data_IF_829199081058
#
_entry.id   IF_829199081058
#
_cell.length_a   1.000
_cell.length_b   1.000
_cell.length_c   1.000
_cell.angle_alpha   90.00
_cell.angle_beta   90.00
_cell.angle_gamma   90.00
#
_symmetry.space_group_name_H-M   'P 1'
#
loop_
_entity.id
_entity.type
_entity.pdbx_description
1 polymer ?
#
# COMPACT_ATOMS: atom_id res chain seq x y z
N UNK A 1 14.45 19.87 19.30
CA UNK A 1 14.47 19.10 17.75
C UNK A 1 13.58 17.86 17.99
N UNK A 2 13.01 17.75 16.63
CA UNK A 2 12.00 16.42 16.36
C UNK A 2 13.01 15.30 15.71
N UNK A 3 13.43 14.42 16.51
CA UNK A 3 14.33 13.06 15.87
C UNK A 3 13.26 11.97 15.38
N UNK A 4 13.50 11.94 14.05
CA UNK A 4 12.77 11.22 13.21
C UNK A 4 13.78 9.68 13.01
N UNK A 5 12.93 8.75 13.30
CA UNK A 5 13.63 7.12 13.31
C UNK A 5 13.12 6.51 12.39
N UNK A 6 12.06 6.65 12.06
CA UNK A 6 11.57 5.92 11.30
C UNK A 6 9.91 6.21 10.40
N UNK A 7 9.71 5.98 9.43
CA UNK A 7 7.84 5.93 8.58
C UNK A 7 7.27 4.60 9.37
N UNK A 8 6.70 5.65 10.77
CA UNK A 8 5.65 4.21 11.86
C UNK A 8 4.75 3.49 10.65
N UNK A 9 3.97 4.06 9.87
CA UNK A 9 2.83 3.67 8.62
C UNK A 9 1.97 4.67 7.85
N UNK A 10 1.77 4.13 6.90
CA UNK A 10 1.09 5.30 5.93
C UNK A 10 -0.77 4.56 6.20
N UNK A 11 -1.50 5.59 5.74
CA UNK A 11 -2.84 5.29 6.04
C UNK A 11 -3.39 5.06 4.67
N UNK A 12 -3.82 4.00 4.29
CA UNK A 12 -5.04 3.74 3.21
C UNK A 12 -6.22 3.51 3.65
N UNK A 13 -7.40 4.43 3.70
CA UNK A 13 -8.85 4.53 3.71
C UNK A 13 -9.67 4.16 2.95
N UNK A 14 -10.17 2.46 3.58
CA UNK A 14 -11.51 1.65 2.50
C UNK A 14 -13.23 1.47 3.21
N UNK A 15 -13.69 1.56 2.36
CA UNK A 15 -15.04 1.33 2.81
C UNK A 15 -15.41 -0.39 3.13
N UNK A 16 -14.63 -1.08 2.34
CA UNK A 16 -15.11 -2.39 2.51
C UNK A 16 -13.96 -3.31 3.03
N UNK A 17 -13.85 -3.45 4.47
CA UNK A 17 -12.49 -4.10 5.00
C UNK A 17 -12.29 -5.36 4.20
N UNK A 18 -13.68 -6.32 4.81
CA UNK A 18 -13.67 -7.66 3.84
C UNK A 18 -13.02 -7.98 2.40
N UNK A 19 -13.41 -6.28 1.36
CA UNK A 19 -12.87 -6.45 -0.10
C UNK A 19 -11.55 -6.18 -0.13
N UNK A 20 -11.27 -5.29 0.76
CA UNK A 20 -9.71 -4.79 0.83
C UNK A 20 -8.88 -5.56 1.26
N UNK A 21 -9.05 -6.31 2.46
CA UNK A 21 -8.27 -7.60 2.87
C UNK A 21 -8.05 -8.46 1.77
N UNK A 22 -9.27 -8.65 0.92
CA UNK A 22 -8.89 -9.67 -0.41
C UNK A 22 -7.93 -9.09 -1.14
N UNK A 23 -7.86 -7.58 -1.68
CA UNK A 23 -7.11 -7.45 -2.22
C UNK A 23 -5.84 -7.37 -1.38
N UNK A 24 -5.05 -6.83 -0.43
CA UNK A 24 -4.51 -7.18 0.16
C UNK A 24 -3.47 -7.73 0.25
N UNK A 25 -4.27 -8.79 1.05
CA UNK A 25 -3.79 -10.24 1.62
C UNK A 25 -3.88 -11.25 0.33
N UNK A 26 -5.05 -11.10 -0.23
CA UNK A 26 -5.26 -12.27 -0.81
C UNK A 26 -4.61 -12.44 -2.51
N UNK A 27 -4.65 -11.09 -3.05
CA UNK A 27 -4.21 -10.50 -3.91
C UNK A 27 -2.53 -10.25 -4.59
N UNK A 28 -2.56 -9.63 -3.44
CA UNK A 28 -0.88 -8.92 -3.37
C UNK A 28 -0.40 -9.94 -2.03
N UNK A 29 -0.62 -11.06 -1.57
CA UNK A 29 0.28 -11.42 -0.56
C UNK A 29 0.57 -10.51 0.53
N UNK A 30 0.33 -9.55 0.96
CA UNK A 30 0.90 -8.36 2.06
C UNK A 30 0.50 -9.52 3.24
N UNK A 31 1.99 -9.55 4.06
CA UNK A 31 1.65 -10.26 5.65
C UNK A 31 1.13 -9.13 6.90
N UNK A 32 -0.17 -9.91 7.40
CA UNK A 32 -0.75 -8.99 8.27
C UNK A 32 0.46 -8.76 9.54
N UNK A 33 1.23 -7.77 10.10
CA UNK A 33 1.45 -7.55 11.20
C UNK A 33 0.34 -7.10 12.74
N UNK A 34 -0.86 -6.53 12.16
CA UNK A 34 -1.48 -6.61 13.35
C UNK A 34 -2.78 -6.00 13.05
N UNK A 35 -3.86 -6.98 13.57
CA UNK A 35 -5.63 -7.16 13.01
C UNK A 35 -6.20 -6.62 14.30
N UNK A 36 -6.79 -5.56 14.48
CA UNK A 36 -7.54 -5.26 15.41
C UNK A 36 -8.94 -4.23 14.79
N UNK A 37 -9.66 -5.01 15.65
CA UNK A 37 -11.40 -4.21 15.47
C UNK A 37 -11.24 -3.39 17.05
N UNK A 38 -11.17 -1.71 16.94
CA UNK A 38 -10.93 -1.59 18.10
C UNK A 38 -12.41 -0.71 18.24
N UNK A 39 -13.44 -1.16 17.26
CA UNK A 39 -15.06 -0.76 17.87
C UNK A 39 -15.80 -1.21 16.79
N UNK A 40 -17.12 -1.58 17.14
CA UNK A 40 -17.97 -2.54 16.00
C UNK A 40 -17.87 -1.93 14.95
N UNK A 41 -17.55 -3.32 14.22
CA UNK A 41 -16.96 -2.93 12.83
C UNK A 41 -16.25 -1.70 12.26
N UNK A 42 -15.22 -1.36 12.89
CA UNK A 42 -14.18 -0.33 13.30
C UNK A 42 -12.89 -0.75 13.28
N UNK A 43 -12.38 -1.06 11.98
CA UNK A 43 -10.76 -2.13 11.94
C UNK A 43 -9.76 -1.46 11.95
N UNK A 44 -8.35 -1.32 12.13
CA UNK A 44 -6.97 -1.07 12.29
C UNK A 44 -6.48 -1.77 11.53
N UNK A 45 -5.91 -2.47 10.58
CA UNK A 45 -4.84 -3.48 10.19
C UNK A 45 -3.80 -3.19 9.34
N UNK A 46 -2.55 -3.83 9.76
CA UNK A 46 -1.16 -3.19 9.34
C UNK A 46 -0.53 -4.54 8.58
N UNK A 47 0.00 -4.18 7.25
CA UNK A 47 0.94 -4.68 6.69
C UNK A 47 2.64 -4.53 6.81
N UNK A 48 3.19 -5.70 7.27
CA UNK A 48 4.08 -5.50 6.99
C UNK A 48 5.07 -4.64 6.04
N UNK A 49 5.61 -3.05 6.09
CA UNK A 49 6.60 -2.66 5.02
C UNK A 49 7.50 -2.79 4.84
N UNK A 50 8.66 -3.55 6.17
CA UNK A 50 9.43 -3.65 6.15
C UNK A 50 9.91 -2.80 7.48
N UNK A 51 10.95 -3.42 8.13
CA UNK A 51 11.48 -3.38 9.66
C UNK A 51 10.43 -2.60 10.49
N UNK A 52 10.39 -1.55 10.79
CA UNK A 52 9.34 -0.87 11.54
C UNK A 52 8.09 0.11 10.96
N UNK A 53 8.18 0.03 9.45
CA UNK A 53 7.23 0.50 9.26
C UNK A 53 6.51 -0.89 8.50
N UNK A 54 4.59 0.04 8.47
CA UNK A 54 3.94 -1.19 7.75
C UNK A 54 2.72 -0.05 7.03
N UNK A 55 2.01 -0.65 5.91
CA UNK A 55 0.78 0.01 5.30
C UNK A 55 -0.32 -0.80 6.33
N UNK A 56 -1.24 0.42 6.58
CA UNK A 56 -2.41 0.18 7.10
C UNK A 56 -3.73 0.53 6.52
N UNK A 57 -4.45 -0.45 6.78
CA UNK A 57 -6.02 0.04 6.15
C UNK A 57 -6.65 0.32 7.20
N UNK A 58 -7.59 1.13 6.92
CA UNK A 58 -8.59 1.19 8.14
C UNK A 58 -10.11 1.84 6.99
N UNK A 59 -11.26 1.46 7.51
CA UNK A 59 -12.57 2.16 8.16
C UNK A 59 -12.90 2.72 8.68
N UNK A 60 -11.78 3.76 9.51
CA UNK A 60 -12.62 4.44 10.81
C UNK A 60 -12.32 5.75 10.07
N UNK A 61 -13.25 6.83 10.71
CA UNK A 61 -13.14 7.88 10.08
C UNK A 61 -12.63 8.89 11.17
N UNK A 62 -11.73 9.14 9.90
CA UNK A 62 -11.15 10.73 11.00
C UNK A 62 -11.40 11.85 10.80
N UNK A 63 -11.03 13.11 11.79
CA UNK A 63 -11.87 14.22 11.86
C UNK A 63 -11.89 14.70 10.23
N UNK A 64 -11.01 14.35 9.31
CA UNK A 64 -10.89 15.04 8.27
C UNK A 64 -11.17 13.88 6.67
N UNK A 65 -12.40 13.35 7.12
CA UNK A 65 -13.12 12.41 5.87
C UNK A 65 -13.32 13.28 5.30
N UNK A 66 -12.58 12.93 4.36
CA UNK A 66 -12.81 13.11 2.41
C UNK A 66 -13.08 11.76 2.13
N UNK A 67 -13.57 11.72 1.21
CA UNK A 67 -14.57 11.06 0.26
C UNK A 67 -13.57 10.29 -0.30
N UNK A 68 -12.41 11.63 -0.36
CA UNK A 68 -11.58 11.04 -1.70
C UNK A 68 -10.38 10.26 -1.63
N UNK A 69 -9.95 9.23 -2.28
CA UNK A 69 -8.88 8.05 -1.88
C UNK A 69 -7.68 8.87 -1.19
N UNK A 70 -6.90 8.14 -0.41
CA UNK A 70 -5.40 8.41 0.25
C UNK A 70 -4.84 8.55 -0.54
N UNK A 71 -4.12 9.22 -0.58
CA UNK A 71 -2.73 9.80 -0.58
C UNK A 71 -1.87 8.55 -1.28
N UNK A 72 -1.00 8.45 -2.50
CA UNK A 72 -0.52 7.12 -2.47
C UNK A 72 0.34 6.60 -1.85
N UNK A 73 0.22 5.39 -1.55
CA UNK A 73 1.92 4.64 -0.57
C UNK A 73 2.32 4.10 -1.57
N UNK A 74 3.83 4.33 -1.65
CA UNK A 74 4.93 3.83 -2.00
C UNK A 74 5.78 2.64 -1.48
N UNK A 75 5.80 1.18 -2.08
CA UNK A 75 6.43 0.16 -1.79
C UNK A 75 7.24 -0.33 -2.69
N UNK A 76 8.76 -0.46 -1.87
CA UNK A 76 10.00 -0.70 -2.63
C UNK A 76 10.05 -2.53 -2.42
N UNK A 77 9.92 -2.65 -3.51
CA UNK A 77 10.11 -4.19 -3.59
C UNK A 77 11.51 -4.76 -4.49
N UNK A 78 11.56 -6.31 -3.56
CA UNK A 78 13.22 -6.29 -4.22
C UNK A 78 13.34 -7.03 -5.58
N UNK A 79 12.67 -7.12 -6.45
CA UNK A 79 12.25 -7.56 -7.88
C UNK A 79 10.90 -7.09 -8.08
N UNK A 80 11.81 -6.01 -9.25
CA UNK A 80 10.93 -4.93 -9.89
C UNK A 80 9.82 -5.78 -10.67
N UNK A 81 10.61 -6.44 -11.62
CA UNK A 81 10.12 -7.29 -12.41
C UNK A 81 8.94 -8.68 -12.65
N UNK A 82 9.65 -9.15 -11.18
CA UNK A 82 8.37 -10.20 -10.85
C UNK A 82 6.98 -9.30 -9.77
N UNK A 83 7.72 -8.08 -9.59
CA UNK A 83 6.13 -7.56 -8.94
C UNK A 83 5.00 -7.08 -10.07
N UNK A 84 6.00 -6.78 -11.19
CA UNK A 84 4.65 -6.45 -12.37
C UNK A 84 4.50 -7.47 -13.17
N UNK A 85 4.90 -8.70 -13.18
CA UNK A 85 4.29 -9.91 -13.85
C UNK A 85 3.61 -10.28 -13.03
N UNK A 86 3.57 -9.96 -11.44
CA UNK A 86 2.62 -10.71 -10.61
C UNK A 86 1.00 -10.21 -10.82
N UNK A 87 1.77 -8.57 -10.57
CA UNK A 87 0.13 -7.65 -10.76
C UNK A 87 -0.54 -8.01 -11.99
N UNK A 88 0.17 -8.00 -13.09
CA UNK A 88 -0.45 -8.37 -14.55
C UNK A 88 -1.39 -9.93 -14.84
N UNK A 89 -0.90 -10.49 -13.98
CA UNK A 89 -1.23 -11.98 -14.01
C UNK A 89 -2.41 -12.05 -12.94
N UNK A 90 -2.52 -11.07 -11.95
CA UNK A 90 -3.60 -11.12 -10.82
C UNK A 90 -4.38 -10.36 -11.76
N UNK A 91 -4.55 -9.94 -13.45
CA UNK A 91 -5.71 -8.45 -13.83
C UNK A 91 -5.96 -7.20 -13.09
N UNK A 92 -4.67 -7.04 -12.25
CA UNK A 92 -4.74 -5.52 -11.88
C UNK A 92 -4.40 -4.89 -13.08
N UNK A 93 -5.21 -3.79 -12.97
CA UNK A 93 -4.84 -2.53 -14.34
C UNK A 93 -3.37 -1.50 -13.78
N UNK A 94 -2.51 -1.34 -14.43
CA UNK A 94 -1.84 -0.47 -14.33
C UNK A 94 -2.39 0.55 -14.51
N UNK A 95 -2.14 1.31 -13.86
CA UNK A 95 -2.88 3.10 -13.57
C UNK A 95 -1.91 3.71 -14.23
N UNK A 96 -0.10 3.82 -13.91
CA UNK A 96 0.39 4.70 -13.96
C UNK A 96 1.84 3.66 -14.54
N UNK A 97 2.26 4.01 -15.20
CA UNK A 97 3.62 3.49 -15.98
C UNK A 97 3.45 1.95 -16.54
N UNK A 98 3.98 1.08 -16.68
CA UNK A 98 5.60 0.93 -15.88
C UNK A 98 6.58 1.92 -16.38
N UNK A 99 7.50 2.64 -15.64
CA UNK A 99 8.57 3.54 -15.39
C UNK A 99 9.60 3.36 -15.66
N UNK A 100 10.70 3.83 -16.36
CA UNK A 100 12.09 3.67 -15.84
C UNK A 100 12.78 5.02 -15.78
N UNK A 101 13.02 5.61 -14.95
CA UNK A 101 13.80 6.56 -14.26
C UNK A 101 15.20 6.59 -14.46
N UNK A 102 16.13 7.68 -13.85
CA UNK A 102 17.60 7.68 -13.69
C UNK A 102 17.74 6.85 -12.87
N UNK A 103 16.92 7.02 -11.59
CA UNK A 103 17.40 6.81 -10.14
C UNK A 103 16.52 5.73 -9.47
N UNK A 104 15.40 5.28 -10.65
CA UNK A 104 14.59 4.08 -9.99
C UNK A 104 13.30 3.84 -11.15
N UNK A 105 12.85 2.67 -11.16
CA UNK A 105 11.65 1.81 -11.80
C UNK A 105 10.85 2.25 -10.62
N UNK A 106 9.61 2.54 -11.38
CA UNK A 106 7.89 2.10 -10.72
C UNK A 106 6.58 2.55 -11.56
N UNK A 107 5.78 1.88 -10.99
CA UNK A 107 4.34 1.37 -11.38
C UNK A 107 3.11 1.57 -10.45
N UNK A 108 1.68 2.10 -10.78
CA UNK A 108 1.16 2.18 -10.17
C UNK A 108 -0.07 1.82 -10.81
N UNK A 109 -0.64 1.04 -9.80
CA UNK A 109 -2.19 0.39 -9.28
C UNK A 109 -3.24 1.16 -8.32
N UNK A 110 -4.20 0.84 -8.52
CA UNK A 110 -5.27 1.53 -7.23
C UNK A 110 -5.54 -0.08 -6.61
N UNK A 111 -6.05 0.49 -5.74
CA UNK A 111 -6.93 -0.70 -4.71
C UNK A 111 -8.42 -0.61 -4.85
N UNK A 112 -9.69 -1.61 -4.70
CA UNK A 112 -10.27 -1.33 -4.30
C UNK A 112 -11.25 0.21 -4.01
N UNK A 113 -10.50 0.15 -3.55
CA UNK A 113 -11.54 2.17 -3.02
C UNK A 113 -10.73 3.23 -3.80
N UNK A 114 -9.80 2.88 -4.99
CA UNK A 114 -9.26 3.69 -5.55
C UNK A 114 -8.15 4.32 -4.90
N UNK A 115 -7.52 4.28 -4.14
CA UNK A 115 -6.01 4.41 -3.63
C UNK A 115 -5.16 4.09 -4.23
N UNK A 116 -4.45 5.13 -4.63
CA UNK A 116 -2.91 4.71 -5.67
C UNK A 116 -1.89 3.62 -4.92
N UNK A 117 -1.62 2.91 -4.88
CA UNK A 117 -0.60 1.93 -4.39
C UNK A 117 1.04 2.23 -5.69
N UNK A 118 1.88 2.48 -5.71
CA UNK A 118 3.12 2.24 -6.23
C UNK A 118 4.25 1.87 -5.73
N UNK A 119 4.46 0.45 -6.70
CA UNK A 119 5.82 -0.18 -6.69
C UNK A 119 6.94 0.18 -7.14
N UNK A 120 8.12 0.16 -6.42
CA UNK A 120 9.03 0.70 -6.74
C UNK A 120 10.37 0.27 -6.27
N UNK A 121 11.39 0.31 -7.06
CA UNK A 121 12.43 -0.27 -7.32
C UNK A 121 13.80 0.68 -7.53
N UNK A 122 14.98 1.20 -6.13
CA UNK A 122 15.40 1.77 -6.46
C UNK A 122 16.49 1.52 -7.34
N UNK A 123 17.17 1.81 -8.28
CA UNK A 123 18.45 1.53 -8.68
C UNK A 123 19.87 1.38 -7.39
N UNK A 124 20.53 0.52 -7.45
CA UNK A 124 22.16 1.33 -6.88
C UNK A 124 22.46 2.16 -7.51
N UNK A 125 23.48 2.89 -5.86
CA UNK A 125 23.85 3.95 -6.53
C UNK A 125 25.12 3.49 -7.56
N UNK A 126 25.67 4.85 -8.15
CA UNK A 126 26.52 4.17 -8.92
C UNK A 126 28.06 4.76 -8.51
#
# INVERSE_FOLDING_TARGET
MINVTALAFAISHVTDVARARKFYEGTLGLKVCMDMEFAPGKWWIEYDAGGPSALAITNFESPNTNTAPSPGVALEVSNYDEALAAVRAAGIAITWGPNEFSLCHCFAVKDPDGNDLYFHRRKPAA
#
